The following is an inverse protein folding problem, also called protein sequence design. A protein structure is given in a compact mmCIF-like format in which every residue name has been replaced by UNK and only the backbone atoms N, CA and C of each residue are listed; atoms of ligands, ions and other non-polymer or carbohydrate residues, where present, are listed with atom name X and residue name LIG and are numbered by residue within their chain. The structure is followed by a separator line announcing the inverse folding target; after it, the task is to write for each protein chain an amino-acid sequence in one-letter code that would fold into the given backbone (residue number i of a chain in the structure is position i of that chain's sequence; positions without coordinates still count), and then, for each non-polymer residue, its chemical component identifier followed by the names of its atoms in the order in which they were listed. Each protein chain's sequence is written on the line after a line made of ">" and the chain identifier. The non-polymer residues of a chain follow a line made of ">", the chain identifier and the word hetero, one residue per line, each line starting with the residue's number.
data_IF_092870138871
#
_entry.id   IF_092870138871
#
_cell.length_a   1.000
_cell.length_b   1.000
_cell.length_c   1.000
_cell.angle_alpha   90.00
_cell.angle_beta   90.00
_cell.angle_gamma   90.00
#
_symmetry.space_group_name_H-M   'P 1'
#
loop_
_entity.id
_entity.type
_entity.pdbx_description
1 polymer ?
#
# COMPACT_ATOMS: atom_id res chain seq x y z
N UNK A 1 12.94 -13.02 -23.30
CA UNK A 1 13.03 -13.64 -22.12
C UNK A 1 12.32 -13.33 -21.12
N UNK A 2 11.50 -14.21 -20.47
CA UNK A 2 10.37 -13.82 -19.91
C UNK A 2 11.43 -13.06 -18.43
N UNK A 3 10.61 -12.29 -18.06
CA UNK A 3 11.28 -11.57 -16.84
C UNK A 3 10.87 -12.63 -15.36
N UNK A 4 11.46 -13.14 -14.54
CA UNK A 4 10.62 -14.10 -13.62
C UNK A 4 11.11 -13.39 -12.21
N UNK A 5 11.56 -12.39 -11.83
CA UNK A 5 11.34 -11.19 -11.17
C UNK A 5 11.40 -9.98 -11.61
N UNK A 6 10.38 -8.85 -10.74
CA UNK A 6 10.50 -7.37 -11.66
C UNK A 6 11.88 -7.11 -10.92
N UNK A 7 12.69 -6.49 -11.82
CA UNK A 7 14.17 -5.86 -11.37
C UNK A 7 14.45 -4.77 -11.70
N UNK A 8 12.89 -4.14 -12.05
CA UNK A 8 13.31 -2.57 -12.36
C UNK A 8 11.42 -1.82 -11.49
N UNK A 9 12.22 -0.66 -11.52
CA UNK A 9 11.46 0.46 -10.96
C UNK A 9 10.20 0.76 -11.94
N UNK A 10 9.24 0.37 -12.08
CA UNK A 10 8.71 1.00 -13.15
C UNK A 10 8.22 3.08 -13.08
N UNK A 11 8.23 3.23 -13.72
CA UNK A 11 8.04 4.57 -13.78
C UNK A 11 6.37 5.38 -13.19
N UNK A 12 6.62 6.07 -12.13
CA UNK A 12 5.19 6.35 -11.77
C UNK A 12 3.85 6.90 -12.79
N UNK A 13 2.74 6.38 -12.71
CA UNK A 13 1.98 6.92 -13.30
C UNK A 13 0.60 6.78 -12.71
N UNK A 14 0.04 7.88 -12.98
CA UNK A 14 -1.22 8.03 -12.17
C UNK A 14 -2.05 6.96 -12.61
N UNK A 15 -3.40 6.14 -12.21
CA UNK A 15 -4.34 5.21 -13.00
C UNK A 15 -5.52 5.44 -12.24
N UNK A 16 -6.63 5.44 -12.74
CA UNK A 16 -8.14 5.14 -12.31
C UNK A 16 -8.77 3.92 -12.43
N UNK A 17 -7.14 2.55 -12.58
CA UNK A 17 -7.78 1.58 -12.86
C UNK A 17 -7.82 1.04 -11.37
N UNK A 18 -8.91 0.66 -10.78
CA UNK A 18 -9.45 -0.08 -9.78
C UNK A 18 -9.27 -1.41 -9.63
N UNK A 19 -8.34 -1.98 -8.40
CA UNK A 19 -7.89 -3.14 -8.01
C UNK A 19 -9.50 -3.71 -7.49
N UNK A 20 -9.77 -4.70 -8.24
CA UNK A 20 -10.79 -5.48 -6.96
C UNK A 20 -10.07 -6.66 -6.27
N UNK A 21 -9.98 -5.75 -4.89
CA UNK A 21 -9.58 -6.82 -3.52
C UNK A 21 -10.13 -5.21 -2.67
N UNK A 22 -9.95 -6.10 -1.03
CA UNK A 22 -10.98 -5.03 -0.24
C UNK A 22 -9.68 -4.95 0.63
N UNK A 23 -9.28 -3.69 1.38
CA UNK A 23 -8.35 -3.87 2.56
C UNK A 23 -8.99 -2.46 3.66
N UNK A 24 -8.35 -2.69 4.81
CA UNK A 24 -9.32 -1.26 5.25
C UNK A 24 -8.30 -0.25 5.49
N UNK A 25 -7.20 -0.16 4.79
CA UNK A 25 -6.56 1.04 4.20
C UNK A 25 -6.97 2.10 3.45
N UNK A 26 -8.33 1.33 2.73
CA UNK A 26 -9.33 2.55 1.76
C UNK A 26 -9.91 3.37 2.95
N UNK A 27 -10.15 2.62 4.45
CA UNK A 27 -11.13 3.80 5.20
C UNK A 27 -10.06 4.61 5.85
N UNK A 28 -8.50 4.26 6.15
CA UNK A 28 -7.53 4.98 6.50
C UNK A 28 -7.72 6.03 5.44
N UNK A 29 -7.14 6.09 4.42
CA UNK A 29 -6.67 7.23 3.46
C UNK A 29 -8.22 8.49 3.33
N UNK A 30 -9.24 8.13 3.84
CA UNK A 30 -10.00 8.97 4.30
C UNK A 30 -9.79 9.96 5.21
N UNK A 31 -9.06 9.84 6.42
CA UNK A 31 -8.85 10.37 7.63
C UNK A 31 -7.22 10.99 7.08
N UNK A 32 -6.46 10.19 6.68
CA UNK A 32 -4.87 10.69 6.35
C UNK A 32 -4.36 10.76 4.97
N UNK A 33 -3.48 10.89 4.37
CA UNK A 33 -2.42 10.89 3.65
C UNK A 33 -2.44 9.50 3.16
N UNK A 34 -2.20 8.84 2.62
CA UNK A 34 -1.55 7.26 2.35
C UNK A 34 -0.83 7.21 1.04
N UNK A 35 0.77 6.47 1.06
CA UNK A 35 1.55 6.24 0.11
C UNK A 35 0.98 4.87 0.17
N UNK A 36 1.39 3.99 -0.78
CA UNK A 36 1.73 2.33 -0.78
C UNK A 36 2.82 2.29 -1.80
N UNK A 37 3.42 0.94 -1.75
CA UNK A 37 4.20 0.63 -2.45
C UNK A 37 4.52 -0.44 -2.85
N UNK A 38 5.03 -1.48 -3.86
CA UNK A 38 4.98 -3.16 -4.09
C UNK A 38 6.19 -3.09 -4.05
N UNK A 39 6.82 -3.92 -3.52
CA UNK A 39 8.29 -4.67 -3.63
C UNK A 39 7.75 -6.50 -4.19
N UNK A 40 8.96 -6.93 -4.67
CA UNK A 40 9.06 -8.33 -5.64
C UNK A 40 9.48 -9.40 -4.21
N UNK A 41 8.31 -9.95 -3.91
CA UNK A 41 8.52 -11.48 -2.99
C UNK A 41 8.56 -12.12 -3.23
N UNK A 42 8.15 -12.78 -4.71
CA UNK A 42 7.97 -13.97 -5.30
C UNK A 42 8.07 -13.59 -7.37
N UNK A 43 7.76 -14.40 -7.83
CA UNK A 43 7.91 -14.57 -9.05
C UNK A 43 6.87 -14.08 -10.02
N UNK A 44 7.42 -13.37 -11.37
CA UNK A 44 6.18 -12.57 -11.85
C UNK A 44 5.56 -13.53 -12.24
N UNK A 45 3.79 -13.32 -12.33
CA UNK A 45 2.86 -14.40 -12.84
C UNK A 45 2.61 -15.45 -11.90
N UNK A 46 3.12 -15.65 -10.25
CA UNK A 46 2.67 -16.01 -9.23
C UNK A 46 1.01 -15.82 -9.26
N UNK A 47 0.24 -16.44 -9.13
CA UNK A 47 -1.31 -16.19 -8.38
C UNK A 47 -1.15 -15.84 -7.15
N UNK A 48 -2.10 -14.67 -6.72
CA UNK A 48 -2.37 -14.47 -5.09
C UNK A 48 -3.23 -15.76 -4.41
N UNK A 49 -3.11 -15.97 -3.72
CA UNK A 49 -4.12 -16.61 -2.70
C UNK A 49 -3.83 -17.98 -3.25
N UNK A 50 -2.56 -18.25 -3.45
CA UNK A 50 -2.23 -19.61 -3.95
C UNK A 50 -1.27 -20.69 -2.55
N UNK A 51 -0.96 -22.01 -2.95
CA UNK A 51 0.22 -22.70 -2.29
C UNK A 51 1.35 -22.32 -3.14
N UNK A 52 1.39 -22.08 -4.59
CA UNK A 52 2.46 -21.70 -4.91
C UNK A 52 3.13 -20.23 -4.27
N UNK A 53 2.39 -19.38 -4.10
CA UNK A 53 2.85 -18.36 -3.70
C UNK A 53 3.26 -18.17 -2.02
N UNK A 54 2.75 -19.07 -1.44
CA UNK A 54 2.79 -19.56 0.10
C UNK A 54 4.40 -20.09 0.22
N UNK A 55 4.51 -20.87 -0.79
CA UNK A 55 5.68 -21.85 -0.89
C UNK A 55 7.04 -21.18 -1.02
N UNK A 56 6.65 -19.75 -1.48
CA UNK A 56 8.37 -18.55 -2.21
C UNK A 56 8.50 -17.88 -1.03
N UNK A 57 7.04 -17.75 -0.15
CA UNK A 57 7.37 -17.13 1.31
C UNK A 57 8.98 -17.24 2.42
N UNK A 58 9.27 -17.78 2.23
CA UNK A 58 10.34 -18.42 3.16
C UNK A 58 11.72 -18.64 2.26
N UNK A 59 11.75 -17.74 1.10
CA UNK A 59 12.74 -17.71 0.30
C UNK A 59 13.60 -16.53 0.36
N UNK A 60 15.14 -16.65 -0.42
CA UNK A 60 15.86 -15.49 0.18
C UNK A 60 15.08 -14.26 -0.84
N UNK A 61 14.34 -14.32 -1.97
CA UNK A 61 13.85 -13.13 -2.82
C UNK A 61 12.92 -12.64 -1.74
N UNK A 62 11.81 -13.41 -1.05
CA UNK A 62 10.83 -13.04 -0.22
C UNK A 62 11.46 -11.95 0.58
N UNK A 63 12.36 -12.82 1.43
CA UNK A 63 13.31 -11.91 2.21
C UNK A 63 13.61 -10.91 1.96
N UNK A 64 14.35 -10.56 0.84
CA UNK A 64 15.14 -9.11 0.39
C UNK A 64 14.10 -7.90 -0.20
N UNK A 65 12.90 -8.79 -1.39
CA UNK A 65 11.41 -7.58 -0.93
C UNK A 65 11.28 -7.22 0.25
N UNK A 66 10.95 -8.18 1.57
CA UNK A 66 10.52 -7.43 2.09
C UNK A 66 11.53 -6.73 2.96
N UNK A 67 12.54 -6.95 2.81
CA UNK A 67 13.69 -5.75 3.59
C UNK A 67 13.75 -4.62 2.51
N UNK A 68 13.64 -4.84 1.26
CA UNK A 68 13.43 -3.47 0.71
C UNK A 68 12.09 -2.84 0.95
N UNK A 69 10.96 -3.57 1.03
CA UNK A 69 9.86 -3.17 1.34
C UNK A 69 9.86 -1.90 2.86
N UNK A 70 10.40 -2.53 3.56
CA UNK A 70 10.50 -1.67 5.09
C UNK A 70 12.01 -0.64 4.77
N UNK A 71 12.80 -0.91 3.96
CA UNK A 71 13.85 0.16 3.92
C UNK A 71 12.80 0.95 3.19
N UNK A 72 12.29 1.20 2.23
CA UNK A 72 11.66 2.21 1.54
C UNK A 72 10.45 3.14 2.23
N UNK A 73 9.48 2.39 3.32
CA UNK A 73 8.88 2.75 4.49
C UNK A 73 9.59 3.78 4.85
N UNK A 74 10.78 3.29 5.76
CA UNK A 74 11.55 4.00 6.41
C UNK A 74 12.10 4.98 5.66
N UNK A 75 12.75 5.17 4.73
CA UNK A 75 13.31 6.39 4.08
C UNK A 75 12.03 7.48 3.93
N UNK A 76 10.73 6.99 3.41
CA UNK A 76 9.77 7.68 3.14
C UNK A 76 9.38 8.43 4.60
N UNK A 77 9.52 7.65 5.24
CA UNK A 77 8.81 8.16 6.50
C UNK A 77 9.79 9.28 7.26
N UNK A 78 11.26 9.13 7.35
CA UNK A 78 12.63 9.96 6.91
C UNK A 78 12.17 11.08 6.50
N UNK A 79 12.14 10.92 5.38
CA UNK A 79 11.41 12.50 4.37
C UNK A 79 10.36 13.07 5.17
N UNK A 80 9.38 12.61 4.94
CA UNK A 80 8.44 13.34 6.10
C UNK A 80 8.83 14.11 7.66
N UNK A 81 10.08 13.35 7.70
CA UNK A 81 9.94 14.28 9.23
C UNK A 81 11.28 15.36 8.98
N UNK A 82 12.10 15.33 8.23
CA UNK A 82 13.15 16.08 7.86
C UNK A 82 12.74 17.17 6.73
N UNK A 83 11.10 17.19 5.78
CA UNK A 83 10.42 17.74 5.24
C UNK A 83 9.36 18.19 5.60
N UNK A 84 9.16 19.00 6.00
CA UNK A 84 7.59 19.85 6.50
C UNK A 84 6.97 20.18 4.95
N UNK A 85 7.86 21.08 4.26
CA UNK A 85 6.87 21.17 3.08
C UNK A 85 6.10 19.81 2.26
N UNK A 86 7.38 19.40 1.90
CA UNK A 86 6.71 17.54 1.45
C UNK A 86 5.46 17.03 2.20
N UNK A 87 5.40 17.59 3.66
CA UNK A 87 4.35 17.09 4.23
C UNK A 87 3.41 17.64 4.37
N UNK A 88 3.11 19.10 3.83
CA UNK A 88 2.17 20.33 3.87
C UNK A 88 1.82 19.60 2.23
N UNK A 89 2.36 19.29 1.33
CA UNK A 89 1.95 19.16 -0.11
C UNK A 89 1.07 18.25 -0.16
N UNK A 90 1.56 16.76 0.49
CA UNK A 90 0.60 15.42 1.40
C UNK A 90 -0.44 15.81 1.69
N UNK A 91 -0.79 16.50 2.90
CA UNK A 91 -1.90 17.21 3.52
C UNK A 91 -2.74 17.88 2.63
N UNK A 92 -1.98 19.13 1.34
CA UNK A 92 -2.76 19.95 0.45
C UNK A 92 -3.77 18.40 0.01
N UNK A 93 -3.13 18.09 -0.71
CA UNK A 93 -3.40 16.98 -2.12
C UNK A 93 -4.41 16.48 -1.32
N UNK A 94 -4.53 15.57 -0.03
CA UNK A 94 -5.54 14.78 0.61
C UNK A 94 -6.55 15.97 0.88
N UNK A 95 -6.42 17.02 1.40
CA UNK A 95 -7.70 17.86 1.74
C UNK A 95 -8.45 18.22 0.45
N UNK A 96 -8.07 18.46 -0.61
CA UNK A 96 -8.77 18.93 -2.13
C UNK A 96 -9.12 17.54 -2.72
N UNK A 97 -8.63 16.54 -2.01
CA UNK A 97 -9.84 15.33 -2.65
C UNK A 97 -10.78 15.06 -1.61
N UNK A 98 -10.35 14.91 -0.53
CA UNK A 98 -11.56 14.37 0.83
C UNK A 98 -12.78 16.01 0.91
N UNK A 99 -12.43 17.48 0.48
CA UNK A 99 -13.69 18.11 0.63
C UNK A 99 -14.26 18.21 -0.24
N UNK A 100 -13.85 17.71 -2.10
CA UNK A 100 -15.51 17.20 -2.53
C UNK A 100 -15.65 15.98 -2.33
N UNK A 101 -15.37 14.93 -1.57
CA UNK A 101 -15.52 13.51 -1.33
C UNK A 101 -15.40 13.09 -0.10
N UNK A 102 -17.19 13.73 0.58
CA UNK A 102 -16.97 13.39 2.43
C UNK A 102 -17.04 11.71 2.82
N UNK A 103 -16.26 11.37 3.27
CA UNK A 103 -16.28 9.92 3.97
C UNK A 103 -17.25 9.70 4.67
N UNK A 104 -18.41 8.64 4.19
CA UNK A 104 -19.15 7.69 4.47
C UNK A 104 -19.20 6.52 5.10
N UNK A 105 -19.00 6.29 6.59
CA UNK A 105 -18.60 4.77 6.50
C UNK A 105 -19.82 3.70 6.63
N UNK A 106 -19.08 3.21 5.86
CA UNK A 106 -19.84 1.81 5.26
C UNK A 106 -20.76 0.88 6.14
N UNK A 107 -20.10 1.01 7.60
CA UNK A 107 -20.69 -0.01 8.66
C UNK A 107 -21.86 0.59 9.70
N UNK A 108 -22.90 -0.06 9.82
CA UNK A 108 -24.26 0.83 10.34
C UNK A 108 -23.53 0.32 11.75
N UNK A 109 -24.48 2.32 12.48
CA UNK A 109 -23.72 2.78 13.33
C UNK A 109 -24.03 1.67 14.77
N UNK A 110 -25.05 0.62 14.58
CA UNK A 110 -25.42 -0.54 15.27
C UNK A 110 -24.73 -1.42 15.84
N UNK A 111 -23.27 -1.66 14.83
CA UNK A 111 -22.87 -2.70 14.48
C UNK A 111 -21.59 -1.86 15.61
N UNK A 112 -21.19 -3.08 16.41
CA UNK A 112 -20.29 -3.39 17.16
C UNK A 112 -19.10 -3.95 17.45
N UNK A 113 -17.63 -3.70 17.14
CA UNK A 113 -16.86 -4.80 17.36
C UNK A 113 -17.08 -5.82 17.93
N UNK A 114 -16.48 -6.92 17.48
CA UNK A 114 -16.87 -8.05 18.79
C UNK A 114 -16.09 -8.36 19.44
N UNK A 115 -16.67 -8.89 21.03
CA UNK A 115 -15.67 -8.46 22.24
C UNK A 115 -14.39 -9.47 21.92
N UNK A 116 -13.18 -9.22 22.40
CA UNK A 116 -12.16 -9.76 22.23
C UNK A 116 -11.95 -10.94 23.33
N UNK A 117 -11.82 -12.04 23.14
CA UNK A 117 -11.86 -13.28 23.64
C UNK A 117 -10.78 -13.72 24.18
#
# INVERSE_FOLDING_TARGET
>A
RETVLANEVAPYAATDNVLAASTDVGDVSWKLPVAQCFSPCFAVGTPLHTWQLVSQGRTSIAHKGMLLAAKTMAATTLNLFIDSGLLQECQQEHQQVTDTQPYHCPIPKKVTPSPLK
#
